data_IF_812222635864
#
_entry.id   IF_812222635864
#
_cell.length_a   1.000
_cell.length_b   1.000
_cell.length_c   1.000
_cell.angle_alpha   90.00
_cell.angle_beta   90.00
_cell.angle_gamma   90.00
#
_symmetry.space_group_name_H-M   'P 1'
#
loop_
_entity.id
_entity.type
_entity.pdbx_description
1 polymer ?
#
# COMPACT_ATOMS: atom_id res chain seq x y z
N UNK A 1 10.77 -2.02 1.04
CA UNK A 1 8.97 -2.62 1.29
C UNK A 1 8.48 -3.65 0.06
N UNK A 2 8.54 -3.34 -1.45
CA UNK A 2 8.12 -4.50 -1.87
C UNK A 2 8.12 -5.65 -1.90
N UNK A 3 9.44 -5.94 -1.77
CA UNK A 3 10.31 -7.41 -1.82
C UNK A 3 10.06 -7.92 -0.71
N UNK A 4 9.56 -7.10 0.51
CA UNK A 4 9.93 -7.96 2.04
C UNK A 4 7.90 -8.23 1.88
N UNK A 5 7.23 -7.42 1.41
CA UNK A 5 6.07 -7.68 1.24
C UNK A 5 5.61 -8.74 0.62
N UNK A 6 6.24 -8.81 -0.72
CA UNK A 6 5.88 -9.93 -1.67
C UNK A 6 6.69 -11.29 -1.20
N UNK A 7 7.82 -11.19 -0.48
CA UNK A 7 8.50 -12.33 0.67
C UNK A 7 7.15 -12.82 1.54
N UNK A 8 6.65 -11.66 2.63
CA UNK A 8 5.56 -12.13 3.49
C UNK A 8 4.74 -12.70 2.88
N UNK A 9 3.83 -12.72 1.70
CA UNK A 9 2.68 -12.71 1.76
C UNK A 9 3.08 -14.16 0.60
N UNK A 10 3.85 -14.59 -0.47
CA UNK A 10 4.41 -15.70 -0.79
C UNK A 10 4.88 -16.83 0.23
N UNK A 11 5.06 -17.05 1.72
CA UNK A 11 4.91 -17.17 2.53
C UNK A 11 3.67 -18.21 2.94
N UNK A 12 2.98 -17.43 3.08
CA UNK A 12 1.49 -18.55 2.82
C UNK A 12 1.76 -19.58 2.10
N UNK A 13 0.94 -20.60 2.23
CA UNK A 13 0.58 -21.67 1.59
C UNK A 13 -0.18 -21.12 0.51
N UNK A 14 -1.25 -20.74 0.89
CA UNK A 14 -2.69 -20.35 0.53
C UNK A 14 -2.46 -19.30 -1.26
N UNK A 15 -1.24 -18.24 -0.60
CA UNK A 15 -1.08 -17.69 -1.51
C UNK A 15 0.16 -18.87 -2.62
N UNK A 16 0.64 -19.76 -2.39
CA UNK A 16 1.72 -20.13 -3.15
C UNK A 16 0.56 -21.17 -4.05
N UNK A 17 -0.42 -21.61 -3.94
CA UNK A 17 -0.98 -22.23 -4.73
C UNK A 17 -1.92 -21.38 -5.74
N UNK A 18 -2.16 -20.30 -5.74
CA UNK A 18 -2.25 -19.42 -6.52
C UNK A 18 -1.55 -19.66 -8.37
N UNK A 19 -2.42 -20.02 -9.30
CA UNK A 19 -0.99 -19.32 -10.66
C UNK A 19 -0.71 -17.91 -10.57
N UNK A 20 0.40 -17.73 -10.88
CA UNK A 20 1.16 -16.63 -11.53
C UNK A 20 0.61 -15.40 -10.98
N UNK A 21 -0.44 -15.70 -12.14
CA UNK A 21 -1.10 -14.46 -12.86
C UNK A 21 -2.54 -14.16 -11.67
N UNK A 22 -2.63 -14.70 -10.76
CA UNK A 22 -3.87 -14.49 -9.93
C UNK A 22 -2.62 -14.15 -8.93
N UNK A 23 -1.19 -14.29 -8.35
CA UNK A 23 -0.49 -13.79 -7.33
C UNK A 23 -0.07 -12.14 -7.97
N UNK A 24 -0.03 -12.13 -9.10
CA UNK A 24 0.89 -10.76 -9.97
C UNK A 24 -0.74 -10.05 -9.46
N UNK A 25 -1.96 -10.08 -9.70
CA UNK A 25 -3.16 -9.74 -9.92
C UNK A 25 -3.24 -9.38 -8.22
N UNK A 26 -3.72 -10.30 -7.33
CA UNK A 26 -3.35 -10.23 -6.19
C UNK A 26 -2.65 -8.57 -5.35
N UNK A 27 -1.46 -9.13 -5.68
CA UNK A 27 -0.23 -8.34 -5.53
C UNK A 27 -0.70 -7.04 -5.93
N UNK A 28 -0.79 -6.52 -7.42
CA UNK A 28 -1.55 -5.22 -7.87
C UNK A 28 -2.30 -4.33 -7.09
N UNK A 29 -3.58 -5.06 -6.96
CA UNK A 29 -4.54 -4.94 -6.30
C UNK A 29 -4.19 -4.50 -4.70
N UNK A 30 -3.52 -5.34 -4.05
CA UNK A 30 -3.94 -4.56 -2.65
C UNK A 30 -2.65 -4.40 -2.07
N UNK A 31 -1.18 -4.31 -2.49
CA UNK A 31 -0.22 -3.55 -2.25
C UNK A 31 -0.15 -2.32 -1.60
N UNK A 32 -0.71 -1.35 -2.62
CA UNK A 32 -0.81 -0.30 -1.88
C UNK A 32 -1.86 0.08 -0.68
N UNK A 33 -3.04 -0.74 -0.11
CA UNK A 33 -3.43 -0.25 0.94
C UNK A 33 -2.33 -1.43 2.39
N UNK A 34 -1.69 -2.55 1.42
CA UNK A 34 -0.92 -3.33 2.98
C UNK A 34 0.00 -2.59 2.87
N UNK A 35 0.84 -1.39 2.21
CA UNK A 35 1.68 -1.02 2.54
C UNK A 35 1.53 0.35 3.42
N UNK A 36 0.06 1.19 2.95
CA UNK A 36 -0.19 2.18 3.78
C UNK A 36 -0.80 1.98 4.89
N UNK A 37 -0.99 0.28 5.25
CA UNK A 37 -1.33 0.21 6.68
C UNK A 37 -0.28 -0.24 7.54
N UNK A 38 0.98 -1.03 7.09
CA UNK A 38 2.40 -1.53 7.45
C UNK A 38 2.96 0.00 7.85
N UNK A 39 3.18 1.25 6.57
CA UNK A 39 3.80 2.74 7.28
C UNK A 39 2.98 3.10 8.10
N UNK A 40 1.66 3.04 8.53
CA UNK A 40 1.28 4.12 9.46
C UNK A 40 1.05 2.95 10.83
N UNK A 41 1.49 1.93 10.88
CA UNK A 41 1.97 0.92 11.83
C UNK A 41 3.41 0.95 12.31
N UNK A 42 3.96 1.15 11.60
CA UNK A 42 5.57 1.73 11.52
C UNK A 42 5.77 3.11 12.05
N UNK A 43 5.01 4.07 11.71
CA UNK A 43 5.16 5.45 11.93
C UNK A 43 4.58 5.50 14.00
N UNK A 44 3.49 4.62 13.89
CA UNK A 44 3.45 4.63 15.42
C UNK A 44 4.19 4.13 16.19
N UNK A 45 4.64 3.05 15.86
CA UNK A 45 5.78 2.10 16.78
C UNK A 45 7.07 3.36 17.15
N UNK A 46 7.02 3.89 16.20
CA UNK A 46 8.28 4.56 15.89
C UNK A 46 8.09 6.21 16.66
N UNK A 47 7.05 6.48 16.67
CA UNK A 47 6.58 7.89 17.18
C UNK A 47 7.17 8.93 15.93
N UNK A 48 7.21 8.41 14.57
CA UNK A 48 8.11 9.76 13.85
C UNK A 48 6.98 9.93 13.14
N UNK A 49 5.68 9.83 13.24
CA UNK A 49 5.03 11.36 12.62
C UNK A 49 4.51 12.26 13.66
N UNK A 50 5.19 11.95 15.61
CA UNK A 50 4.86 13.11 16.37
C UNK A 50 5.48 14.09 16.38
N UNK A 51 7.00 13.78 15.56
CA UNK A 51 8.36 14.56 15.47
C UNK A 51 7.85 15.83 14.68
N UNK A 52 7.59 16.88 15.39
CA UNK A 52 7.56 18.32 14.77
C UNK A 52 8.38 18.20 13.51
N UNK A 53 9.59 18.12 13.08
CA UNK A 53 9.85 18.36 12.19
C UNK A 53 9.89 17.05 10.77
N UNK A 54 9.10 15.79 11.24
CA UNK A 54 8.52 14.98 9.92
C UNK A 54 7.00 15.41 9.40
N UNK A 55 6.51 15.90 10.38
CA UNK A 55 5.34 16.34 9.91
C UNK A 55 5.30 17.69 8.90
N UNK A 56 6.44 18.68 9.50
CA UNK A 56 6.86 19.65 8.52
C UNK A 56 7.57 19.62 7.32
N UNK A 57 8.58 18.52 7.25
CA UNK A 57 9.17 17.98 5.92
C UNK A 57 7.90 17.60 4.84
N UNK A 58 7.09 16.58 5.60
CA UNK A 58 6.02 15.84 4.96
C UNK A 58 4.86 16.53 4.56
N UNK A 59 4.24 17.67 5.03
CA UNK A 59 3.29 18.56 4.95
C UNK A 59 3.71 19.42 4.04
N UNK A 60 4.86 19.49 3.69
CA UNK A 60 5.69 20.76 2.18
C UNK A 60 5.13 19.62 0.56
N UNK A 61 5.49 18.32 1.27
CA UNK A 61 5.46 17.49 -0.14
C UNK A 61 3.91 16.70 -0.16
N UNK A 62 3.03 17.00 1.08
CA UNK A 62 1.54 16.15 0.74
C UNK A 62 0.51 17.02 0.96
N UNK A 63 0.88 17.91 1.99
CA UNK A 63 -0.29 19.05 2.37
C UNK A 63 -0.43 18.72 3.56
N UNK A 64 -0.63 19.83 4.37
CA UNK A 64 -0.71 19.82 6.22
C UNK A 64 -2.50 19.64 6.04
N UNK A 65 -3.25 18.83 5.67
CA UNK A 65 -4.52 18.28 5.55
C UNK A 65 -4.42 17.01 5.24
N UNK A 66 -3.75 16.67 4.81
CA UNK A 66 -3.24 15.43 4.46
C UNK A 66 -1.88 14.59 5.65
N UNK A 67 -1.34 15.03 5.80
CA UNK A 67 -0.59 15.03 7.20
C UNK A 67 -1.25 14.62 8.56
N UNK A 68 -2.36 15.91 8.55
CA UNK A 68 -3.61 15.28 9.79
C UNK A 68 -3.95 14.46 10.12
N UNK A 69 -4.70 14.04 8.20
CA UNK A 69 -5.11 12.86 8.59
C UNK A 69 -4.39 11.62 8.67
N UNK A 70 -3.31 11.66 8.05
CA UNK A 70 -2.29 10.35 8.43
C UNK A 70 -2.14 10.51 9.91
N UNK A 71 -1.90 11.54 10.58
CA UNK A 71 -1.36 11.39 11.71
C UNK A 71 -2.97 11.10 12.82
N UNK A 72 -4.30 11.61 12.39
CA UNK A 72 -5.21 10.62 12.79
C UNK A 72 -5.59 9.19 12.67
N UNK A 73 -5.27 8.97 11.47
CA UNK A 73 -5.32 7.24 11.26
C UNK A 73 -4.07 6.40 12.13
N UNK A 74 -3.09 6.84 12.29
CA UNK A 74 -2.11 6.74 13.09
C UNK A 74 -2.82 6.76 14.62
N UNK A 75 -3.05 7.50 14.96
CA UNK A 75 -3.58 7.18 16.31
C UNK A 75 -4.59 6.33 16.75
N UNK A 76 -5.52 6.01 15.63
CA UNK A 76 -6.73 4.92 15.51
C UNK A 76 -5.85 3.64 15.61
N UNK A 77 -4.94 3.11 15.44
CA UNK A 77 -4.74 1.68 15.21
C UNK A 77 -4.19 0.97 16.13
N UNK A 78 -5.03 -0.43 16.27
CA UNK A 78 -4.49 -1.20 17.05
C UNK A 78 -3.16 -1.39 17.44
N UNK A 79 -2.50 -0.67 18.98
CA UNK A 79 -1.28 -1.34 19.23
C UNK A 79 -1.07 -2.95 19.58
N UNK A 80 -1.52 -3.84 19.54
CA UNK A 80 -1.11 -5.12 19.39
C UNK A 80 -0.61 -5.29 17.63
N UNK A 81 0.25 -5.85 17.60
CA UNK A 81 1.01 -6.05 16.40
C UNK A 81 0.70 -6.70 15.85
N UNK A 82 0.22 -8.14 16.69
CA UNK A 82 -0.26 -9.44 16.15
C UNK A 82 -1.41 -8.99 15.40
N UNK A 83 -2.54 -8.12 15.91
CA UNK A 83 -3.75 -7.70 15.01
C UNK A 83 -3.51 -6.94 13.60
N UNK A 84 -2.52 -6.18 13.75
CA UNK A 84 -2.26 -5.89 12.15
C UNK A 84 -1.61 -6.72 11.41
N UNK A 85 -0.54 -7.60 11.88
CA UNK A 85 0.01 -8.35 11.28
C UNK A 85 -0.65 -9.64 10.73
N UNK A 86 -2.19 -10.35 11.60
CA UNK A 86 -3.28 -10.61 10.89
C UNK A 86 -3.98 -9.91 10.00
N UNK A 87 -4.37 -8.56 9.77
CA UNK A 87 -5.04 -7.83 9.54
C UNK A 87 -4.11 -7.27 7.91
N UNK A 88 -2.98 -7.21 7.89
CA UNK A 88 -2.57 -7.47 6.60
C UNK A 88 -2.38 -8.65 5.79
N UNK A 89 -2.40 -10.10 6.52
CA UNK A 89 -2.79 -11.18 5.82
C UNK A 89 -4.30 -10.93 5.30
N UNK A 90 -5.14 -10.28 6.26
CA UNK A 90 -6.72 -10.49 5.48
C UNK A 90 -6.77 -9.44 4.28
N UNK A 91 -5.83 -8.39 4.31
CA UNK A 91 -6.10 -7.57 3.24
C UNK A 91 -4.99 -8.30 1.81
N UNK A 92 -4.25 -9.17 1.73
CA UNK A 92 -3.52 -9.56 1.00
C UNK A 92 -4.16 -10.64 0.03
N UNK A 93 -5.36 -11.27 0.61
CA UNK A 93 -6.48 -12.03 0.47
C UNK A 93 -7.54 -11.28 -0.11
N UNK A 94 -7.89 -10.03 0.14
CA UNK A 94 -8.94 -9.65 -0.42
C UNK A 94 -8.81 -9.42 -1.62
N UNK A 95 -10.21 -9.19 -2.46
CA UNK A 95 -9.91 -9.42 -3.86
C UNK A 95 -10.55 -7.89 -4.69
N UNK A 96 -11.10 -6.69 -3.68
CA UNK A 96 -11.08 -5.54 -4.59
C UNK A 96 -11.25 -4.37 -3.65
N UNK A 97 -10.75 -4.14 -2.10
CA UNK A 97 -9.90 -3.30 -1.31
C UNK A 97 -9.55 -2.07 -1.78
N UNK A 98 -8.76 -2.28 -2.38
CA UNK A 98 -7.52 -1.15 -3.10
C UNK A 98 -7.32 -0.91 -4.54
N UNK A 99 -8.35 -1.47 -5.68
CA UNK A 99 -8.34 -1.28 -7.05
C UNK A 99 -8.28 0.12 -7.32
N UNK A 100 -7.19 0.15 -8.42
CA UNK A 100 -6.88 1.66 -8.98
C UNK A 100 -7.31 0.90 -10.45
N UNK A 101 -8.77 0.98 -10.69
CA UNK A 101 -9.26 1.11 -12.04
C UNK A 101 -8.13 1.25 -13.24
N UNK A 102 -7.42 1.18 -13.83
CA UNK A 102 -6.95 1.79 -14.91
C UNK A 102 -7.88 1.17 -16.14
N UNK A 103 -7.94 2.51 -16.83
CA UNK A 103 -8.98 2.54 -17.98
C UNK A 103 -8.37 1.99 -19.00
N UNK A 104 -6.83 1.70 -19.50
CA UNK A 104 -6.35 1.18 -20.51
C UNK A 104 -5.96 -0.36 -20.89
N UNK A 105 -6.63 -0.94 -19.26
CA UNK A 105 -6.60 -2.52 -19.40
C UNK A 105 -7.87 -3.32 -19.91
N UNK A 106 -7.64 -4.11 -20.86
CA UNK A 106 -9.42 -4.61 -21.04
C UNK A 106 -9.66 -5.80 -19.72
N UNK A 107 -10.64 -5.87 -19.34
CA UNK A 107 -11.07 -6.64 -18.48
C UNK A 107 -10.85 -8.54 -18.95
N UNK A 108 -9.61 -9.09 -18.47
CA UNK A 108 -9.22 -10.17 -18.52
C UNK A 108 -9.19 -10.14 -17.03
N UNK A 109 -9.71 -10.30 -16.40
CA UNK A 109 -9.63 -10.33 -15.12
C UNK A 109 -9.32 -12.03 -14.54
N UNK A 110 -7.96 -12.25 -14.39
CA UNK A 110 -8.08 -13.83 -14.14
C UNK A 110 -8.51 -14.06 -12.72
N UNK A 111 -8.65 -13.05 -11.71
CA UNK A 111 -9.35 -12.88 -10.48
C UNK A 111 -10.75 -13.85 -10.24
N UNK A 112 -11.62 -13.32 -11.41
CA UNK A 112 -13.09 -13.47 -11.48
C UNK A 112 -13.10 -14.93 -11.87
N UNK A 113 -11.99 -15.63 -12.00
CA UNK A 113 -12.28 -17.59 -12.07
C UNK A 113 -12.25 -17.93 -11.05
N UNK A 114 -10.51 -17.32 -9.33
CA UNK A 114 -10.06 -18.17 -8.90
C UNK A 114 -10.96 -17.29 -7.26
N UNK A 115 -12.06 -16.98 -7.86
CA UNK A 115 -12.74 -15.96 -6.44
C UNK A 115 -12.58 -16.89 -5.47
N UNK A 116 -13.49 -18.33 -5.31
CA UNK A 116 -13.84 -18.72 -4.26
C UNK A 116 -12.99 -19.30 -3.24
N UNK A 117 -11.84 -19.74 -3.57
CA UNK A 117 -10.66 -20.39 -3.39
C UNK A 117 -9.66 -18.92 -2.51
N UNK A 118 -9.90 -17.81 -3.10
CA UNK A 118 -9.37 -16.69 -2.65
C UNK A 118 -10.33 -16.26 -1.35
N UNK A 119 -11.68 -16.04 -1.72
CA UNK A 119 -12.60 -16.14 -0.72
C UNK A 119 -12.55 -16.97 0.69
N UNK A 120 -12.29 -18.23 0.21
CA UNK A 120 -11.76 -19.31 1.46
C UNK A 120 -11.10 -18.95 2.12
N UNK A 121 -9.57 -18.64 1.69
CA UNK A 121 -8.44 -18.16 2.35
C UNK A 121 -8.69 -16.95 3.40
N UNK A 122 -9.32 -15.63 2.48
CA UNK A 122 -9.77 -14.45 3.33
C UNK A 122 -10.30 -14.66 4.76
N UNK A 123 -11.77 -15.68 4.81
CA UNK A 123 -12.06 -16.19 5.46
C UNK A 123 -11.79 -16.71 7.07
N UNK A 124 -10.61 -17.83 6.50
CA UNK A 124 -9.63 -18.23 7.08
C UNK A 124 -8.82 -17.42 8.50
N UNK A 125 -8.69 -16.02 7.71
CA UNK A 125 -7.80 -15.56 7.91
C UNK A 125 -8.24 -14.49 8.65
N UNK A 126 -9.55 -14.15 8.07
CA UNK A 126 -10.53 -12.93 9.10
C UNK A 126 -10.91 -14.05 10.40
N UNK A 127 -11.45 -15.14 10.31
CA UNK A 127 -11.86 -15.79 11.24
C UNK A 127 -10.40 -16.46 12.14
N UNK A 128 -9.01 -16.63 12.00
CA UNK A 128 -8.12 -16.46 12.92
C UNK A 128 -8.05 -14.94 13.97
N UNK A 129 -8.11 -13.84 12.93
CA UNK A 129 -8.35 -12.42 13.73
C UNK A 129 -9.05 -12.35 14.71
N UNK A 130 -10.08 -12.89 14.25
CA UNK A 130 -11.44 -13.41 15.37
C UNK A 130 -11.64 -13.62 16.61
N UNK A 131 -10.90 -14.83 16.59
CA UNK A 131 -10.55 -16.10 17.71
C UNK A 131 -9.77 -15.16 18.15
N UNK A 132 -8.68 -14.98 17.82
CA UNK A 132 -7.42 -14.00 18.63
C UNK A 132 -7.82 -12.87 19.48
N UNK A 133 -8.98 -11.78 18.66
CA UNK A 133 -9.28 -10.91 19.15
C UNK A 133 -9.84 -11.32 20.77
N UNK A 134 -11.12 -12.73 20.03
CA UNK A 134 -12.07 -13.59 21.55
C UNK A 134 -10.99 -13.65 22.57
N UNK A 135 -10.28 -14.28 22.34
CA UNK A 135 -9.01 -15.04 23.19
C UNK A 135 -8.47 -13.92 23.97
N UNK A 136 -7.87 -13.01 23.54
CA UNK A 136 -6.87 -12.23 24.19
C UNK A 136 -7.70 -11.12 24.69
N UNK A 137 -8.73 -10.20 23.96
CA UNK A 137 -9.66 -9.33 24.72
C UNK A 137 -10.93 -9.57 25.08
N UNK A 138 -11.45 -10.68 24.63
CA UNK A 138 -12.92 -10.96 25.11
C UNK A 138 -13.55 -10.45 24.08
N UNK A 139 -15.14 -11.06 24.05
CA UNK A 139 -16.42 -10.91 23.03
C UNK A 139 -16.66 -9.32 23.15
N UNK A 140 -16.62 -8.63 23.72
CA UNK A 140 -17.34 -6.95 23.85
C UNK A 140 -16.49 -6.19 23.22
N UNK A 141 -15.07 -6.36 23.76
CA UNK A 141 -13.53 -5.22 23.23
C UNK A 141 -13.57 -6.05 21.81
N UNK A 142 -13.69 -7.11 21.50
CA UNK A 142 -13.16 -7.88 20.30
C UNK A 142 -13.90 -7.41 19.14
N UNK A 143 -15.52 -6.90 19.71
CA UNK A 143 -16.86 -6.42 18.78
C UNK A 143 -15.88 -5.17 18.14
N UNK A 144 -15.26 -4.30 19.50
CA UNK A 144 -15.14 -3.04 19.22
C UNK A 144 -13.85 -2.76 18.44
N UNK A 145 -12.68 -3.87 18.82
CA UNK A 145 -11.92 -3.68 18.15
C UNK A 145 -11.65 -3.58 16.64
N UNK A 146 -12.54 -4.92 16.21
CA UNK A 146 -13.31 -5.16 14.95
C UNK A 146 -13.44 -4.52 14.33
N UNK A 147 -14.56 -3.31 14.69
CA UNK A 147 -15.33 -2.69 14.33
C UNK A 147 -13.94 -1.55 13.86
N UNK A 148 -13.41 -0.70 14.87
CA UNK A 148 -12.20 0.14 14.51
C UNK A 148 -11.52 -0.52 13.46
N UNK A 149 -10.59 -1.58 13.39
CA UNK A 149 -10.28 -2.07 12.70
C UNK A 149 -10.49 -2.21 10.89
N UNK A 150 -12.36 -1.82 10.49
CA UNK A 150 -13.08 -2.29 9.42
C UNK A 150 -12.90 -0.70 9.33
N UNK A 151 -13.29 0.58 10.13
CA UNK A 151 -13.08 1.83 10.22
C UNK A 151 -11.74 2.11 9.69
N UNK A 152 -10.94 1.73 9.97
CA UNK A 152 -9.48 1.86 9.61
C UNK A 152 -8.99 1.72 8.49
N UNK A 153 -9.31 0.23 8.27
CA UNK A 153 -9.50 0.51 6.45
C UNK A 153 -10.29 0.76 5.56
N UNK A 154 -11.52 1.13 5.32
CA UNK A 154 -12.07 2.31 4.78
C UNK A 154 -11.78 3.80 4.88
N UNK A 155 -11.32 4.45 6.31
CA UNK A 155 -10.28 5.71 5.97
C UNK A 155 -9.14 5.53 5.01
N UNK A 156 -8.68 4.46 5.32
CA UNK A 156 -7.55 4.37 4.16
C UNK A 156 -7.23 4.09 2.93
N UNK A 157 -8.61 3.02 2.29
CA UNK A 157 -8.81 3.27 1.12
C UNK A 157 -9.71 5.06 0.97
N UNK A 158 -10.54 5.39 1.56
CA UNK A 158 -10.64 6.93 1.14
C UNK A 158 -9.46 7.57 0.65
N UNK A 159 -8.68 7.93 1.77
CA UNK A 159 -6.86 8.55 2.10
C UNK A 159 -6.26 8.05 0.79
N UNK A 160 -6.17 6.75 0.22
CA UNK A 160 -5.70 6.60 -0.66
C UNK A 160 -6.15 7.20 -2.26
N UNK A 161 -7.01 7.27 -2.10
CA UNK A 161 -7.92 7.59 -3.06
C UNK A 161 -7.79 9.08 -3.54
N UNK A 162 -7.92 9.84 -2.40
CA UNK A 162 -7.35 10.91 -2.34
C UNK A 162 -5.91 11.38 -2.88
N UNK A 163 -5.07 10.27 -2.43
CA UNK A 163 -4.11 10.40 -2.61
C UNK A 163 -3.66 10.55 -4.44
N UNK A 164 -4.08 9.59 -4.73
CA UNK A 164 -4.15 9.40 -6.18
C UNK A 164 -5.03 10.36 -7.05
N UNK A 165 -6.01 11.01 -6.45
CA UNK A 165 -6.34 12.06 -7.64
C UNK A 165 -5.39 13.22 -7.63
N UNK A 166 -5.51 13.69 -6.17
CA UNK A 166 -4.35 14.74 -6.13
C UNK A 166 -2.98 14.51 -5.99
N UNK A 167 -2.16 13.41 -6.55
CA UNK A 167 -0.87 13.42 -6.99
C UNK A 167 -0.71 13.80 -8.00
N UNK A 168 -0.81 15.13 -8.65
CA UNK A 168 0.11 15.96 -9.41
C UNK A 168 1.69 16.53 -8.96
N UNK A 169 1.46 16.22 -7.85
CA UNK A 169 3.12 16.56 -7.20
C UNK A 169 3.99 15.47 -8.17
N UNK A 170 3.56 14.32 -7.75
CA UNK A 170 4.66 13.02 -8.21
C UNK A 170 4.67 13.38 -9.68
N UNK A 171 3.67 13.41 -10.36
CA UNK A 171 3.49 13.80 -11.57
C UNK A 171 4.47 15.19 -12.42
N UNK A 172 4.45 16.07 -11.89
CA UNK A 172 5.65 17.16 -11.73
C UNK A 172 6.86 16.90 -11.46
N UNK A 173 7.12 16.14 -10.10
CA UNK A 173 8.41 15.35 -9.89
C UNK A 173 8.55 14.93 -11.16
N UNK A 174 8.31 13.59 -11.51
CA UNK A 174 8.74 12.77 -12.88
C UNK A 174 8.72 13.49 -14.44
N UNK A 175 7.68 14.66 -14.40
CA UNK A 175 8.28 15.62 -15.78
C UNK A 175 8.91 16.42 -15.59
N UNK A 176 9.31 16.49 -14.56
CA UNK A 176 10.80 17.61 -13.75
C UNK A 176 11.84 17.00 -14.08
N UNK A 177 11.97 15.55 -13.65
CA UNK A 177 13.37 14.37 -13.48
C UNK A 177 13.39 14.27 -15.40
N UNK A 178 11.91 13.97 -15.67
CA UNK A 178 11.88 13.46 -17.47
C UNK A 178 12.83 14.65 -18.03
N UNK A 179 12.20 16.10 -18.15
CA UNK A 179 12.86 17.14 -18.88
C UNK A 179 14.03 17.35 -18.11
N UNK A 180 14.74 17.49 -17.25
CA UNK A 180 16.17 17.23 -16.72
C UNK A 180 16.67 16.65 -17.72
N UNK A 181 16.32 14.85 -17.33
CA UNK A 181 17.29 13.98 -18.19
C UNK A 181 17.49 14.59 -19.79
N UNK A 182 16.24 14.70 -20.23
CA UNK A 182 15.73 15.30 -21.80
C UNK A 182 17.18 15.75 -22.54
N UNK A 183 17.17 17.09 -21.62
CA UNK A 183 18.20 18.10 -21.35
C UNK A 183 19.50 17.87 -21.53
N UNK A 184 19.79 16.69 -20.40
CA UNK A 184 21.10 16.21 -20.27
C UNK A 184 21.37 15.62 -21.81
N UNK A 185 20.50 14.28 -22.33
CA UNK A 185 20.86 14.40 -23.24
C UNK A 185 20.71 14.89 -24.36
N UNK A 186 20.17 15.91 -24.97
CA UNK A 186 20.48 17.05 -25.52
C UNK A 186 21.76 18.05 -25.86
N UNK A 187 22.43 18.29 -24.93
CA UNK A 187 23.66 19.06 -24.53
C UNK A 187 24.49 17.69 -24.72
N UNK A 188 24.27 16.32 -24.53
CA UNK A 188 25.43 15.35 -24.94
C UNK A 188 25.78 15.50 -26.85
N UNK A 189 24.11 15.55 -27.16
CA UNK A 189 24.47 16.16 -28.52
C UNK A 189 24.89 16.89 -29.42
N UNK A 190 25.30 17.80 -28.62
CA UNK A 190 25.92 19.05 -29.16
C UNK A 190 27.51 19.00 -28.96
N UNK A 191 28.19 18.10 -28.39
CA UNK A 191 29.68 17.76 -28.05
C UNK A 191 29.97 16.63 -28.32
N UNK A 192 29.10 15.69 -29.53
CA UNK A 192 29.65 14.76 -30.46
C UNK A 192 30.86 15.35 -31.80
N UNK A 193 31.58 15.93 -31.15
CA UNK A 193 33.38 15.79 -32.05
C UNK A 193 33.25 14.70 -32.16
N UNK A 194 34.09 13.66 -33.25
CA UNK A 194 34.55 12.47 -33.46
C UNK A 194 35.74 12.73 -32.56
N UNK A 195 36.13 11.22 -31.42
CA UNK A 195 37.17 11.78 -30.89
C UNK A 195 38.02 10.62 -31.78
N UNK A 196 38.05 11.22 -33.27
CA UNK A 196 39.53 10.52 -34.09
C UNK A 196 39.67 11.39 -35.14
N UNK A 197 40.60 11.96 -34.03
CA UNK A 197 41.34 13.25 -34.48
C UNK A 197 42.32 12.61 -35.49
N UNK A 198 41.84 12.83 -36.76
CA UNK A 198 43.20 13.97 -37.80
C UNK A 198 43.01 14.10 -39.05
N UNK A 199 43.25 15.25 -39.93
CA UNK A 199 43.94 15.81 -41.08
C UNK A 199 42.39 15.80 -42.15
#
# INVERSE_FOLDING_TARGET
MYTSMKSFISSSPDFRILTINEQCSLFERNLHGIVALYSAHYFRTTGIIDTPKCLQAFSIVYGSEMMRQAKHINQQLDPDSTVIILMLIVLAFSSNCFVVVNKEKPLLDSLLNGTFRLFGSQNVYIELLWKYLIYRYGYYESVIRFSRLIGLILNLVKYSVVLYTNNEFYYQLVNEILAQIKQSFTMDQDVQKPLWGKT
#
